data_IF_960921077725
#
_entry.id   IF_960921077725
#
_cell.length_a   1.000
_cell.length_b   1.000
_cell.length_c   1.000
_cell.angle_alpha   90.00
_cell.angle_beta   90.00
_cell.angle_gamma   90.00
#
_symmetry.space_group_name_H-M   'P 1'
#
loop_
_entity.id
_entity.type
_entity.pdbx_description
1 polymer ?
#
# COMPACT_ATOMS: atom_id res chain seq x y z
N UNK A 1 11.68 -9.40 -11.36
CA UNK A 1 11.82 -8.72 -10.06
C UNK A 1 12.21 -7.10 -10.49
N UNK A 2 11.99 -6.17 -10.35
CA UNK A 2 11.27 -4.78 -10.54
C UNK A 2 12.95 -4.25 -9.16
N UNK A 3 13.69 -3.76 -9.86
CA UNK A 3 14.98 -2.97 -9.55
C UNK A 3 14.20 -1.53 -8.02
N UNK A 4 14.84 -1.39 -7.11
CA UNK A 4 14.62 -0.50 -6.67
C UNK A 4 14.97 0.57 -7.39
N UNK A 5 16.37 0.60 -7.80
CA UNK A 5 17.29 1.47 -8.53
C UNK A 5 16.38 2.30 -9.55
N UNK A 6 15.85 1.80 -10.25
CA UNK A 6 15.13 1.72 -11.20
C UNK A 6 13.78 2.25 -11.04
N UNK A 7 12.96 1.80 -10.03
CA UNK A 7 11.47 2.34 -9.57
C UNK A 7 11.94 3.90 -8.93
N UNK A 8 13.40 3.89 -8.59
CA UNK A 8 13.36 5.49 -7.51
C UNK A 8 13.79 6.13 -9.37
N UNK A 9 14.34 5.84 -9.91
CA UNK A 9 14.52 6.81 -11.11
C UNK A 9 13.59 7.66 -11.42
N UNK A 10 12.44 6.26 -11.93
CA UNK A 10 10.94 6.84 -12.54
C UNK A 10 10.14 7.62 -11.31
N UNK A 11 10.53 7.07 -10.09
CA UNK A 11 9.47 7.83 -9.08
C UNK A 11 10.26 9.64 -8.92
N UNK A 12 11.64 9.42 -9.23
CA UNK A 12 11.90 10.98 -9.26
C UNK A 12 11.74 11.75 -10.40
N UNK A 13 11.51 11.41 -11.06
CA UNK A 13 10.77 11.81 -12.32
C UNK A 13 9.83 12.48 -12.11
N UNK A 14 8.09 11.39 -11.62
CA UNK A 14 7.33 12.06 -11.13
C UNK A 14 7.36 12.95 -10.20
N UNK A 15 7.84 13.10 -9.45
CA UNK A 15 8.04 14.04 -8.28
C UNK A 15 8.56 14.88 -8.81
N UNK A 16 9.47 15.41 -9.74
CA UNK A 16 9.82 16.69 -10.18
C UNK A 16 8.77 17.26 -11.23
N UNK A 17 7.79 16.02 -12.01
CA UNK A 17 6.56 17.15 -12.51
C UNK A 17 5.77 17.37 -11.36
N UNK A 18 5.41 17.18 -10.07
CA UNK A 18 4.77 17.82 -9.28
C UNK A 18 5.28 18.65 -8.53
N UNK A 19 6.64 19.60 -9.16
CA UNK A 19 7.27 20.48 -8.20
C UNK A 19 7.55 19.57 -6.60
N UNK A 20 7.83 18.93 -6.43
CA UNK A 20 8.73 17.77 -5.42
C UNK A 20 9.47 17.61 -5.67
N UNK A 21 10.67 18.10 -4.56
CA UNK A 21 11.63 17.83 -4.22
C UNK A 21 12.29 15.92 -3.85
N UNK A 22 13.36 15.34 -4.49
CA UNK A 22 13.34 14.20 -3.71
C UNK A 22 14.11 14.74 -2.45
N UNK A 23 13.99 13.35 -1.44
CA UNK A 23 14.84 13.82 0.07
C UNK A 23 14.87 12.61 0.24
N UNK A 24 16.01 12.24 1.04
CA UNK A 24 16.45 11.47 2.09
C UNK A 24 15.29 10.52 2.88
N UNK A 25 14.77 11.31 3.50
CA UNK A 25 13.45 10.66 3.89
C UNK A 25 12.58 10.31 3.17
N UNK A 26 11.97 10.85 1.90
CA UNK A 26 11.24 10.45 0.95
C UNK A 26 11.64 8.98 0.47
N UNK A 27 13.19 8.87 0.16
CA UNK A 27 13.88 7.81 -0.28
C UNK A 27 13.65 6.29 0.74
N UNK A 28 14.00 6.98 2.16
CA UNK A 28 13.96 5.76 2.86
C UNK A 28 12.92 5.36 2.95
N UNK A 29 11.80 5.89 2.96
CA UNK A 29 9.86 5.60 3.21
C UNK A 29 9.89 4.44 1.84
N UNK A 30 10.44 5.36 0.75
CA UNK A 30 10.05 4.27 -0.45
C UNK A 30 10.66 2.88 0.08
N UNK A 31 12.17 2.72 0.37
CA UNK A 31 12.79 1.58 0.29
C UNK A 31 12.43 0.68 1.07
N UNK A 32 12.11 1.29 2.22
CA UNK A 32 11.33 0.31 3.69
C UNK A 32 9.89 -0.46 2.66
N UNK A 33 8.58 0.66 2.37
CA UNK A 33 7.97 -0.16 1.52
C UNK A 33 7.92 -0.71 0.63
N UNK A 34 9.04 -0.56 -0.48
CA UNK A 34 9.19 -1.49 -1.70
C UNK A 34 10.13 -2.71 -1.05
N UNK A 35 10.75 -2.91 -0.22
CA UNK A 35 11.38 -3.83 0.47
C UNK A 35 10.32 -4.82 1.75
N UNK A 36 9.08 -4.27 1.58
CA UNK A 36 8.16 -5.02 2.78
C UNK A 36 7.62 -5.97 2.13
N UNK A 37 7.44 -7.27 2.44
CA UNK A 37 6.45 -8.15 1.63
C UNK A 37 4.96 -8.40 2.16
N UNK A 38 4.36 -7.02 2.84
CA UNK A 38 3.53 -6.96 3.97
C UNK A 38 2.95 -5.42 4.22
N UNK A 39 2.06 -5.53 4.46
CA UNK A 39 1.69 -3.89 4.86
C UNK A 39 2.12 -3.05 5.76
N UNK A 40 2.77 -2.12 5.98
CA UNK A 40 3.08 -1.79 6.87
C UNK A 40 2.55 -0.38 7.39
N UNK A 41 1.88 -0.24 8.72
CA UNK A 41 1.62 1.33 8.95
C UNK A 41 2.76 2.36 9.22
N UNK A 42 2.32 3.44 9.55
CA UNK A 42 3.38 4.43 9.59
C UNK A 42 4.09 4.62 11.19
N UNK A 43 3.76 3.55 12.29
CA UNK A 43 4.65 3.52 13.43
C UNK A 43 5.74 2.54 13.00
N UNK A 44 5.24 1.22 11.92
CA UNK A 44 6.21 0.19 11.59
C UNK A 44 7.45 0.84 10.56
N UNK A 45 6.97 2.21 9.51
CA UNK A 45 7.80 2.25 8.87
C UNK A 45 8.52 3.63 9.25
N UNK A 46 8.29 4.16 10.48
CA UNK A 46 9.18 4.57 11.69
C UNK A 46 10.40 4.23 12.10
N UNK A 47 9.73 2.86 12.53
CA UNK A 47 10.68 1.70 13.54
C UNK A 47 11.67 1.60 12.53
N UNK A 48 11.42 0.76 11.18
CA UNK A 48 12.33 0.16 10.33
C UNK A 48 13.20 1.44 9.60
N UNK A 49 12.73 2.36 9.71
CA UNK A 49 13.60 3.69 9.34
C UNK A 49 14.61 3.61 10.43
N UNK A 50 14.47 3.56 11.52
CA UNK A 50 15.27 3.93 12.67
C UNK A 50 16.20 3.04 12.62
N UNK A 51 15.96 1.57 13.09
CA UNK A 51 16.71 0.30 12.58
C UNK A 51 17.82 0.22 11.56
N UNK A 52 17.25 0.40 10.24
CA UNK A 52 17.63 0.75 9.22
C UNK A 52 19.16 1.69 9.42
N UNK A 53 18.22 2.75 9.29
CA UNK A 53 19.49 4.02 8.63
C UNK A 53 19.63 4.82 10.03
N UNK A 54 19.29 4.48 11.19
CA UNK A 54 19.45 5.38 12.45
C UNK A 54 19.43 6.57 12.40
N UNK A 55 18.11 6.83 11.75
CA UNK A 55 17.66 8.17 11.39
C UNK A 55 15.94 8.22 11.87
N UNK A 56 15.89 9.21 12.69
CA UNK A 56 14.84 9.57 13.57
C UNK A 56 13.78 10.58 13.10
N UNK A 57 12.20 10.07 12.29
CA UNK A 57 11.85 10.71 11.40
C UNK A 57 10.29 11.01 12.11
N UNK A 58 9.74 12.38 12.24
CA UNK A 58 8.57 12.25 12.71
C UNK A 58 7.52 11.69 11.84
N UNK A 59 6.36 11.45 12.71
CA UNK A 59 5.17 10.95 12.24
C UNK A 59 4.59 11.60 11.53
N UNK A 60 4.66 13.34 11.53
CA UNK A 60 3.96 14.11 10.91
C UNK A 60 4.55 14.34 9.34
N UNK A 61 6.04 13.74 9.22
CA UNK A 61 6.87 13.78 7.62
C UNK A 61 6.48 12.62 7.35
N UNK A 62 5.61 11.45 7.74
CA UNK A 62 5.64 10.24 7.27
C UNK A 62 4.52 10.25 6.83
N UNK A 63 3.93 10.65 7.57
CA UNK A 63 2.03 10.94 7.05
C UNK A 63 1.87 11.66 5.65
N UNK A 64 2.66 12.87 6.07
CA UNK A 64 2.39 13.62 4.75
C UNK A 64 3.07 13.18 3.43
N UNK A 65 4.07 12.20 3.98
CA UNK A 65 4.30 11.54 2.35
C UNK A 65 3.57 10.30 2.36
N UNK A 66 2.96 9.84 2.79
CA UNK A 66 2.31 8.59 2.25
C UNK A 66 1.21 9.36 2.41
N UNK A 67 0.82 10.57 2.61
CA UNK A 67 -0.86 11.04 2.33
C UNK A 67 -0.59 11.36 0.28
N UNK A 68 0.62 11.92 0.34
CA UNK A 68 0.61 12.41 -1.10
C UNK A 68 0.92 11.14 -1.87
N UNK A 69 1.39 9.94 -1.56
CA UNK A 69 1.54 8.65 -2.28
C UNK A 69 0.28 8.23 -2.78
N UNK A 70 -0.92 8.08 -1.77
CA UNK A 70 -1.91 7.85 -2.12
C UNK A 70 -3.11 8.87 -2.67
N UNK A 71 -2.56 10.09 -2.69
CA UNK A 71 -3.49 11.09 -2.69
C UNK A 71 -3.15 10.72 -5.28
N UNK A 72 -1.85 10.21 -4.93
CA UNK A 72 -1.25 10.06 -6.69
C UNK A 72 -1.38 8.62 -7.05
N UNK A 73 -1.94 7.80 -5.81
CA UNK A 73 -2.59 6.92 -6.71
C UNK A 73 -1.12 5.69 -6.63
N UNK A 74 -0.04 6.29 -5.65
CA UNK A 74 1.53 5.50 -5.85
C UNK A 74 1.26 4.27 -4.37
N UNK A 75 0.45 4.73 -3.75
CA UNK A 75 0.41 3.32 -2.79
C UNK A 75 -1.00 3.41 -2.09
N UNK A 76 -1.29 2.14 -1.90
CA UNK A 76 -2.82 1.62 -1.57
C UNK A 76 -2.75 1.82 0.20
N UNK A 77 -4.00 2.12 0.74
CA UNK A 77 -3.99 2.31 1.89
C UNK A 77 -5.65 1.58 2.64
N UNK A 78 -5.47 0.47 3.46
CA UNK A 78 -6.53 0.08 4.23
C UNK A 78 -6.36 0.11 5.75
N UNK A 79 -7.65 -0.05 6.57
CA UNK A 79 -7.41 0.79 8.01
C UNK A 79 -7.86 -1.36 8.32
N UNK A 80 -7.39 -1.87 9.29
CA UNK A 80 -7.11 -3.13 9.98
C UNK A 80 -7.44 -2.37 11.62
N UNK A 81 -8.04 -2.89 12.85
CA UNK A 81 -8.49 -2.31 14.13
C UNK A 81 -8.36 -0.86 13.98
N UNK A 82 -8.67 0.17 13.12
CA UNK A 82 -8.52 1.69 13.06
C UNK A 82 -7.14 1.74 12.72
N UNK A 83 -6.07 0.82 12.42
CA UNK A 83 -4.79 1.39 12.49
C UNK A 83 -4.79 1.69 10.65
N UNK A 84 -4.03 2.26 9.81
CA UNK A 84 -4.34 2.69 8.35
C UNK A 84 -2.78 2.04 8.02
N UNK A 85 -2.55 0.48 6.93
CA UNK A 85 -2.05 0.57 6.45
C UNK A 85 -1.54 0.55 5.26
N UNK A 86 -0.07 0.79 4.72
CA UNK A 86 0.08 1.20 3.49
C UNK A 86 0.83 -0.25 2.73
N UNK A 87 0.90 0.06 0.84
CA UNK A 87 1.70 -0.75 0.28
C UNK A 87 1.89 -0.04 -0.87
N UNK A 88 2.87 -0.15 -1.66
CA UNK A 88 3.21 0.50 -3.18
C UNK A 88 2.81 -0.07 -3.44
N UNK A 89 1.64 0.86 -4.37
CA UNK A 89 0.78 0.32 -5.60
C UNK A 89 1.23 -0.28 -7.17
N UNK A 90 2.97 -0.11 -7.44
CA UNK A 90 3.99 -0.23 -8.30
C UNK A 90 4.26 -1.77 -7.87
N UNK A 91 4.24 -2.37 -6.86
CA UNK A 91 4.55 -4.19 -6.67
C UNK A 91 2.95 -4.49 -7.24
N UNK A 92 2.98 -5.70 -7.42
CA UNK A 92 1.95 -6.78 -8.27
C UNK A 92 0.60 -6.25 -7.29
N UNK A 93 -0.31 -5.80 -7.82
CA UNK A 93 -1.77 -5.44 -7.14
C UNK A 93 -1.97 -6.30 -6.57
N UNK A 94 -2.57 -6.31 -5.29
CA UNK A 94 -3.40 -7.44 -4.78
C UNK A 94 -4.49 -6.86 -3.88
N UNK A 95 -5.78 -7.35 -3.60
CA UNK A 95 -6.69 -7.33 -2.79
C UNK A 95 -6.96 -8.07 -1.14
N UNK A 96 -7.37 -7.96 -0.45
CA UNK A 96 -7.26 -7.59 0.71
C UNK A 96 -8.58 -8.90 1.69
N UNK A 97 -8.57 -9.62 2.42
CA UNK A 97 -9.55 -10.18 3.25
C UNK A 97 -9.30 -9.98 4.41
N UNK A 98 -10.36 -9.23 5.37
CA UNK A 98 -9.40 -8.81 6.29
C UNK A 98 -11.06 -9.36 7.27
N UNK A 99 -10.64 -10.08 8.56
CA UNK A 99 -11.08 -10.42 9.72
C UNK A 99 -11.72 -9.21 10.42
N UNK A 100 -13.11 -9.33 10.81
CA UNK A 100 -13.70 -8.05 11.95
C UNK A 100 -13.19 -8.68 13.37
N UNK A 101 -13.06 -9.83 13.32
CA UNK A 101 -12.45 -10.51 14.69
C UNK A 101 -11.33 -10.13 14.87
N UNK A 102 -10.88 -11.14 14.73
CA UNK A 102 -9.45 -11.06 15.18
C UNK A 102 -7.93 -10.34 14.26
N UNK A 103 -8.60 -9.38 13.08
CA UNK A 103 -7.70 -8.60 12.56
C UNK A 103 -7.23 -9.94 11.13
N UNK A 104 -6.96 -10.54 11.11
CA UNK A 104 -6.39 -11.59 10.21
C UNK A 104 -5.94 -10.65 8.45
N UNK A 105 -5.45 -10.26 8.10
CA UNK A 105 -5.18 -9.91 6.64
C UNK A 105 -5.07 -10.65 5.80
N UNK A 106 -5.69 -11.25 4.80
CA UNK A 106 -5.53 -12.59 3.61
C UNK A 106 -5.07 -11.72 2.29
N UNK A 107 -3.84 -12.20 1.64
CA UNK A 107 -4.27 -11.00 0.30
C UNK A 107 -4.13 -12.03 -1.07
N UNK A 108 -4.90 -11.59 -1.59
CA UNK A 108 -5.39 -12.00 -2.80
C UNK A 108 -5.30 -11.94 -4.28
N UNK A 109 -4.79 -12.56 -5.53
CA UNK A 109 -4.83 -12.15 -6.62
C UNK A 109 -5.90 -12.96 -7.57
N UNK A 110 -6.99 -12.00 -8.28
CA UNK A 110 -7.70 -12.75 -9.05
C UNK A 110 -7.83 -12.62 -10.61
N UNK A 111 -7.41 -13.12 -11.24
CA UNK A 111 -7.27 -12.65 -12.97
C UNK A 111 -8.97 -11.92 -13.23
N UNK A 112 -10.10 -12.68 -13.31
CA UNK A 112 -11.28 -12.81 -13.28
C UNK A 112 -11.83 -11.43 -12.84
N UNK A 113 -11.70 -11.08 -11.83
CA UNK A 113 -12.33 -10.09 -11.11
C UNK A 113 -11.39 -8.57 -11.71
N UNK A 114 -10.30 -9.15 -11.94
CA UNK A 114 -9.46 -7.91 -12.47
C UNK A 114 -9.81 -7.65 -13.97
N UNK A 115 -9.84 -8.45 -14.76
CA UNK A 115 -10.65 -8.39 -16.28
C UNK A 115 -11.53 -7.86 -15.89
N UNK A 116 -12.89 -7.78 -15.11
CA UNK A 116 -14.12 -7.90 -15.19
C UNK A 116 -14.01 -6.75 -14.62
N UNK A 117 -13.34 -6.01 -14.21
CA UNK A 117 -12.90 -4.70 -13.40
C UNK A 117 -12.67 -3.84 -14.83
N UNK A 118 -11.66 -3.70 -15.53
CA UNK A 118 -11.40 -3.30 -16.82
C UNK A 118 -12.43 -3.17 -18.25
N UNK A 119 -13.50 -4.42 -17.80
CA UNK A 119 -14.14 -4.33 -18.87
C UNK A 119 -15.40 -3.26 -18.77
N UNK A 120 -15.63 -3.12 -17.10
CA UNK A 120 -17.11 -2.48 -16.75
C UNK A 120 -16.32 -0.84 -17.16
N UNK A 121 -15.31 -0.84 -16.82
CA UNK A 121 -14.49 0.21 -17.26
C UNK A 121 -14.26 1.05 -19.04
N UNK A 122 -13.51 0.03 -19.67
CA UNK A 122 -13.94 0.48 -21.08
C UNK A 122 -15.30 0.64 -21.16
N UNK A 123 -16.27 -0.21 -20.71
CA UNK A 123 -17.94 -0.50 -20.88
C UNK A 123 -18.58 1.52 -20.46
N UNK A 124 -17.69 1.86 -20.13
CA UNK A 124 -18.33 3.20 -19.32
C UNK A 124 -17.04 4.32 -19.94
N UNK A 125 -16.35 3.99 -21.02
CA UNK A 125 -15.19 5.05 -21.32
C UNK A 125 -14.06 5.93 -20.61
N UNK A 126 -14.10 4.70 -19.60
CA UNK A 126 -12.91 4.84 -17.71
C UNK A 126 -11.84 4.37 -18.26
N UNK A 127 -10.61 4.98 -18.57
CA UNK A 127 -9.64 4.97 -18.19
C UNK A 127 -9.00 4.89 -17.40
N UNK A 128 -9.43 2.92 -16.48
CA UNK A 128 -8.77 2.83 -15.38
C UNK A 128 -6.97 2.92 -15.13
N UNK A 129 -6.68 3.73 -13.57
CA UNK A 129 -5.74 4.40 -13.01
C UNK A 129 -5.35 3.06 -12.00
N UNK A 130 -6.25 3.07 -11.28
CA UNK A 130 -5.89 1.47 -9.59
C UNK A 130 -7.55 1.70 -9.37
N UNK A 131 -7.08 0.62 -8.06
CA UNK A 131 -8.39 -0.42 -7.78
C UNK A 131 -7.38 -0.56 -6.56
N UNK A 132 -8.83 -0.81 -5.38
CA UNK A 132 -8.60 -1.44 -4.43
C UNK A 132 -10.24 -2.18 -4.40
N UNK A 133 -9.62 -3.48 -3.81
CA UNK A 133 -11.16 -4.58 -2.86
C UNK A 133 -10.55 -4.61 -1.55
N UNK A 134 -11.41 -4.52 -0.75
CA UNK A 134 -11.11 -5.25 0.38
C UNK A 134 -12.70 -5.69 0.86
N UNK A 135 -12.46 -7.09 1.58
CA UNK A 135 -13.50 -7.51 1.67
C UNK A 135 -13.59 -7.94 3.45
N UNK A 136 -14.31 -7.56 4.08
CA UNK A 136 -14.57 -7.82 5.32
C UNK A 136 -15.64 -9.22 5.92
N UNK A 137 -14.91 -9.58 6.53
CA UNK A 137 -15.66 -11.06 7.18
C UNK A 137 -15.21 -11.98 7.92
N UNK A 138 -15.34 -12.97 8.18
CA UNK A 138 -14.89 -13.48 9.70
C UNK A 138 -14.14 -14.92 9.19
N UNK A 139 -13.02 -14.59 9.59
CA UNK A 139 -11.67 -15.76 9.13
C UNK A 139 -12.37 -17.42 9.82
N UNK A 140 -12.08 -18.31 9.26
CA UNK A 140 -12.40 -20.08 9.35
C UNK A 140 -12.46 -20.35 10.73
N UNK A 141 -11.16 -19.42 11.37
CA UNK A 141 -10.19 -19.84 12.57
C UNK A 141 -11.84 -19.15 13.83
N UNK A 142 -12.33 -18.11 13.45
CA UNK A 142 -12.97 -17.40 14.16
C UNK A 142 -14.34 -17.86 13.94
N UNK A 143 -14.75 -18.59 12.76
CA UNK A 143 -15.94 -18.85 12.85
C UNK A 143 -16.15 -20.40 13.64
N UNK A 144 -15.39 -20.83 13.23
CA UNK A 144 -15.26 -22.25 13.98
C UNK A 144 -15.07 -21.75 15.86
N UNK A 145 -14.32 -20.80 16.88
CA UNK A 145 -14.51 -20.53 17.46
C UNK A 145 -15.64 -19.76 18.31
N UNK A 146 -16.67 -19.41 17.52
CA UNK A 146 -18.20 -18.36 17.39
C UNK A 146 -18.61 -19.27 16.99
N UNK A 147 -18.94 -20.58 16.74
CA UNK A 147 -19.70 -21.26 16.21
C UNK A 147 -20.58 -20.84 14.79
N UNK A 148 -19.72 -19.90 14.14
CA UNK A 148 -20.81 -19.44 12.52
C UNK A 148 -20.88 -20.63 11.74
#
# INVERSE_FOLDING_TARGET
MEDFELFYKHFNEFLKAFGQKGSEIKEQILRVLFASKSHLNAQEICQKIYETYKNEISMTSIYTFLNFLEEHHLANSFEQNGVKNYELNLKSSHDHLICEICGKVVDFEDEMIEQRQDQICSQRSFSVESHKMILYGICSDCQAKNGI
#
